data_IF_621846425921
#
_entry.id   IF_621846425921
#
_cell.length_a   1.000
_cell.length_b   1.000
_cell.length_c   1.000
_cell.angle_alpha   90.00
_cell.angle_beta   90.00
_cell.angle_gamma   90.00
#
_symmetry.space_group_name_H-M   'P 1'
#
loop_
_entity.id
_entity.type
_entity.pdbx_description
1 polymer ?
#
# COMPACT_ATOMS: atom_id res chain seq x y z
N UNK A 1 -5.85 33.83 19.74
CA UNK A 1 -5.35 33.58 20.37
C UNK A 1 -4.92 31.90 19.88
N UNK A 2 -4.11 31.15 18.90
CA UNK A 2 -3.69 30.31 18.33
C UNK A 2 -3.70 29.52 19.67
N UNK A 3 -4.90 27.80 19.58
CA UNK A 3 -5.10 27.25 20.52
C UNK A 3 -4.10 26.17 20.61
N UNK A 4 -3.46 26.04 22.03
CA UNK A 4 -2.09 25.03 21.80
C UNK A 4 -2.15 23.71 21.20
N UNK A 5 -1.62 23.27 20.65
CA UNK A 5 -1.86 21.87 19.74
C UNK A 5 -1.82 20.77 20.92
N UNK A 6 -1.77 19.65 21.38
CA UNK A 6 -1.96 18.95 22.50
C UNK A 6 -0.39 17.95 21.82
N UNK A 7 0.14 17.80 23.18
CA UNK A 7 1.73 17.32 23.00
C UNK A 7 1.27 15.88 22.41
N UNK A 8 1.91 15.30 21.44
CA UNK A 8 1.52 13.97 21.31
C UNK A 8 2.18 12.84 22.09
N UNK A 9 2.19 11.81 22.28
CA UNK A 9 2.38 10.85 23.48
C UNK A 9 3.89 10.44 23.28
N UNK A 10 4.71 10.73 24.02
CA UNK A 10 5.95 10.27 23.81
C UNK A 10 6.30 8.68 23.47
N UNK A 11 7.32 8.02 22.56
CA UNK A 11 6.92 7.17 21.91
C UNK A 11 7.45 6.17 23.27
N UNK A 12 6.51 4.98 23.46
CA UNK A 12 7.38 4.19 24.86
C UNK A 12 7.64 3.04 24.20
N UNK A 13 8.95 2.71 24.75
CA UNK A 13 10.22 1.85 24.30
C UNK A 13 9.32 0.39 24.23
N UNK A 14 9.40 -0.55 23.15
CA UNK A 14 8.77 -1.27 23.08
C UNK A 14 9.51 -2.37 23.72
N UNK A 15 8.97 -3.52 24.59
CA UNK A 15 9.51 -4.47 25.26
C UNK A 15 10.87 -5.48 24.68
N UNK A 16 11.57 -5.54 24.78
CA UNK A 16 12.48 -6.67 24.32
C UNK A 16 12.22 -7.91 24.39
N UNK A 17 11.39 -8.67 23.90
CA UNK A 17 11.12 -10.13 24.43
C UNK A 17 12.25 -10.56 23.86
N UNK A 18 12.87 -11.39 24.68
CA UNK A 18 14.42 -12.30 24.37
C UNK A 18 13.73 -14.12 24.05
N UNK A 19 13.47 -14.15 22.99
CA UNK A 19 12.72 -15.39 22.68
C UNK A 19 13.85 -16.67 22.69
N UNK A 20 13.59 -17.96 23.56
CA UNK A 20 14.53 -18.93 22.58
C UNK A 20 14.16 -19.38 21.32
N UNK A 21 15.37 -18.91 20.65
CA UNK A 21 15.98 -19.24 19.33
C UNK A 21 14.98 -20.09 18.87
N UNK A 22 13.81 -19.48 18.20
CA UNK A 22 13.00 -20.36 17.03
C UNK A 22 13.97 -20.35 15.72
N UNK A 23 15.11 -21.04 15.74
CA UNK A 23 16.11 -21.28 14.38
C UNK A 23 15.59 -22.20 13.68
N UNK A 24 14.51 -22.46 13.35
CA UNK A 24 13.88 -22.97 12.04
C UNK A 24 14.75 -22.11 11.14
N UNK A 25 14.69 -23.18 9.41
CA UNK A 25 15.12 -21.94 8.51
C UNK A 25 13.87 -21.89 8.05
N UNK A 26 13.75 -20.27 8.02
CA UNK A 26 11.89 -19.97 7.33
C UNK A 26 12.27 -20.21 5.55
N UNK A 27 11.26 -21.04 5.64
CA UNK A 27 10.86 -21.49 4.26
C UNK A 27 10.44 -20.72 3.05
N UNK A 28 9.96 -18.84 3.62
CA UNK A 28 9.49 -18.53 2.76
C UNK A 28 9.83 -17.22 2.83
N UNK A 29 10.21 -16.57 1.44
CA UNK A 29 10.48 -15.23 0.80
C UNK A 29 9.75 -14.38 1.46
N UNK A 30 9.95 -13.36 2.22
CA UNK A 30 8.40 -12.36 2.30
C UNK A 30 8.97 -11.03 1.11
N UNK A 31 8.05 -10.89 1.20
CA UNK A 31 8.11 -9.56 -0.01
C UNK A 31 6.84 -8.64 0.50
N UNK A 32 6.86 -7.50 0.39
CA UNK A 32 5.84 -6.55 0.69
C UNK A 32 6.34 -5.33 -0.08
N UNK A 33 5.16 -5.19 -1.33
CA UNK A 33 5.44 -3.89 -2.57
C UNK A 33 3.89 -2.91 -2.33
N UNK A 34 4.27 -1.62 -2.81
CA UNK A 34 3.60 -0.74 -2.79
C UNK A 34 3.72 -0.07 -4.41
N UNK A 35 3.13 0.78 -4.19
CA UNK A 35 2.92 2.30 -5.42
C UNK A 35 3.15 3.23 -4.82
N UNK A 36 3.62 4.50 -5.74
CA UNK A 36 3.25 5.30 -5.22
C UNK A 36 2.20 5.63 -4.72
N UNK A 37 1.80 6.71 -3.45
CA UNK A 37 0.58 6.98 -2.60
C UNK A 37 -0.33 5.64 -2.96
N UNK A 38 -0.15 4.40 -2.23
CA UNK A 38 -1.00 3.06 -2.39
C UNK A 38 -0.87 2.64 -1.10
N UNK A 39 -0.09 3.66 -0.05
CA UNK A 39 0.46 2.84 1.23
C UNK A 39 1.78 2.63 1.50
N UNK A 40 2.47 3.31 1.26
CA UNK A 40 3.94 3.00 1.59
C UNK A 40 4.22 2.75 3.30
N UNK A 41 3.44 3.94 3.91
CA UNK A 41 3.53 4.08 5.43
C UNK A 41 3.17 2.99 6.20
N UNK A 42 2.09 2.73 5.89
CA UNK A 42 1.30 1.88 6.23
C UNK A 42 2.41 0.15 6.45
N UNK A 43 2.86 0.13 4.88
CA UNK A 43 3.20 -0.99 4.16
C UNK A 43 4.78 -1.13 4.96
N UNK A 44 5.51 -0.47 5.12
CA UNK A 44 6.72 0.06 5.72
C UNK A 44 6.50 -0.27 7.49
N UNK A 45 5.32 -0.01 8.16
CA UNK A 45 5.06 -0.36 9.38
C UNK A 45 5.04 -1.87 10.10
N UNK A 46 3.55 -1.98 8.84
CA UNK A 46 3.48 -3.70 8.65
C UNK A 46 4.99 -4.83 8.74
N UNK A 47 5.60 -4.34 7.37
CA UNK A 47 7.06 -4.64 7.43
C UNK A 47 7.98 -4.73 8.54
N UNK A 48 7.87 -3.68 9.24
CA UNK A 48 8.92 -3.53 10.17
C UNK A 48 8.69 -4.39 11.65
N UNK A 49 7.32 -5.00 11.52
CA UNK A 49 6.56 -5.13 12.93
C UNK A 49 6.86 -6.94 12.43
N UNK A 50 6.33 -7.38 11.27
CA UNK A 50 7.00 -8.65 10.53
C UNK A 50 8.45 -8.50 11.00
N UNK A 51 9.77 -7.78 10.57
CA UNK A 51 10.48 -8.35 10.57
C UNK A 51 11.29 -8.41 11.74
N UNK A 52 10.27 -7.32 12.94
CA UNK A 52 11.20 -7.30 14.33
C UNK A 52 10.62 -8.97 14.90
N UNK A 53 9.57 -9.43 14.48
CA UNK A 53 8.69 -10.39 15.18
C UNK A 53 9.73 -11.90 14.28
N UNK A 54 10.01 -11.94 13.70
CA UNK A 54 10.78 -12.72 12.69
C UNK A 54 12.53 -12.79 12.84
N UNK A 55 12.91 -11.91 13.38
CA UNK A 55 14.22 -11.31 13.40
C UNK A 55 14.66 -11.13 11.93
N UNK A 56 14.45 -10.77 11.28
CA UNK A 56 14.53 -10.43 9.85
C UNK A 56 15.34 -9.04 9.36
N UNK A 57 16.23 -9.18 8.63
CA UNK A 57 16.87 -7.58 7.98
C UNK A 57 15.50 -7.57 7.41
N UNK A 58 15.77 -5.71 6.62
CA UNK A 58 14.92 -5.05 6.39
C UNK A 58 15.53 -4.36 4.81
N UNK A 59 15.50 -5.07 3.94
CA UNK A 59 16.07 -4.69 2.29
C UNK A 59 14.78 -3.65 1.49
N UNK A 60 15.30 -2.29 1.60
CA UNK A 60 14.34 -1.34 0.56
C UNK A 60 14.79 -1.59 -1.04
N UNK A 61 14.06 -2.01 -1.43
CA UNK A 61 14.30 -1.95 -3.27
C UNK A 61 13.39 -0.72 -4.05
N UNK A 62 13.53 -0.40 -4.42
CA UNK A 62 12.98 0.96 -5.50
C UNK A 62 12.36 -0.27 -7.46
N UNK A 63 11.93 -0.42 -7.55
CA UNK A 63 11.85 -1.29 -8.86
C UNK A 63 12.10 -0.54 -10.27
N UNK A 64 11.91 0.65 -10.31
CA UNK A 64 12.05 1.71 -11.30
C UNK A 64 13.92 1.76 -11.80
N UNK A 65 13.49 1.00 -13.21
CA UNK A 65 14.47 1.42 -13.91
C UNK A 65 14.29 2.49 -14.64
N UNK A 66 14.22 3.69 -14.33
CA UNK A 66 14.91 5.13 -14.69
C UNK A 66 15.60 4.82 -15.60
N UNK A 67 15.46 4.99 -16.69
CA UNK A 67 16.20 5.46 -18.21
C UNK A 67 17.66 6.50 -17.73
N UNK A 68 18.57 5.61 -17.47
CA UNK A 68 19.71 6.44 -16.74
C UNK A 68 20.41 6.05 -15.18
N UNK A 69 19.66 4.94 -14.64
CA UNK A 69 19.82 4.55 -13.29
C UNK A 69 19.84 3.20 -13.52
N UNK A 70 21.05 2.66 -13.53
CA UNK A 70 21.55 1.04 -14.03
C UNK A 70 20.94 0.15 -12.97
N UNK A 71 19.87 -0.19 -13.50
CA UNK A 71 18.99 -1.39 -12.66
C UNK A 71 19.60 -2.59 -11.92
N UNK A 72 19.38 -1.94 -10.85
CA UNK A 72 20.22 -2.78 -9.94
C UNK A 72 19.55 -4.06 -9.75
N UNK A 73 18.31 -4.12 -10.34
CA UNK A 73 17.10 -5.26 -10.49
C UNK A 73 17.84 -6.58 -11.05
N UNK A 74 19.08 -6.77 -11.57
CA UNK A 74 19.60 -7.85 -11.87
C UNK A 74 19.99 -8.95 -11.19
N UNK A 75 20.39 -8.79 -9.96
CA UNK A 75 20.94 -9.04 -8.93
C UNK A 75 19.88 -10.07 -8.03
N UNK A 76 19.72 -11.58 -7.83
CA UNK A 76 18.86 -12.18 -7.27
C UNK A 76 18.95 -11.78 -5.91
N UNK A 77 17.69 -11.19 -5.01
CA UNK A 77 18.28 -10.65 -3.69
C UNK A 77 18.40 -12.08 -3.03
N UNK A 78 19.65 -11.40 -1.74
CA UNK A 78 20.02 -12.17 -1.25
C UNK A 78 19.31 -12.39 0.33
N UNK A 79 18.36 -13.94 -0.47
CA UNK A 79 16.53 -14.39 0.44
C UNK A 79 17.51 -14.62 1.69
N UNK A 80 18.95 -14.72 2.40
CA UNK A 80 19.05 -15.18 3.64
C UNK A 80 18.83 -14.61 4.85
N UNK A 81 17.64 -14.70 5.28
CA UNK A 81 16.90 -13.64 6.38
C UNK A 81 16.90 -11.89 6.40
N UNK A 82 16.53 -11.96 4.72
CA UNK A 82 15.91 -10.88 4.72
C UNK A 82 13.84 -10.82 4.22
N UNK A 83 13.76 -9.76 4.27
CA UNK A 83 12.24 -9.54 4.23
C UNK A 83 12.60 -7.84 2.89
N UNK A 84 12.01 -7.88 1.91
CA UNK A 84 12.10 -6.89 0.96
C UNK A 84 11.05 -6.31 0.78
N UNK A 85 10.97 -4.87 0.83
CA UNK A 85 10.17 -3.83 0.49
C UNK A 85 10.57 -3.21 -0.60
N UNK A 86 9.27 -3.19 -1.44
CA UNK A 86 9.35 -2.65 -2.66
C UNK A 86 8.29 -1.21 -2.79
N UNK A 87 9.01 -0.43 -2.81
CA UNK A 87 7.92 1.06 -3.20
C UNK A 87 8.24 1.61 -4.94
N UNK A 88 6.92 1.06 -5.65
CA UNK A 88 7.21 1.45 -7.01
C UNK A 88 7.22 -0.30 -7.66
N UNK A 89 6.53 -1.39 -6.93
CA UNK A 89 6.72 -2.20 -7.82
C UNK A 89 6.27 -3.06 -8.84
N UNK A 90 6.53 -3.49 -9.93
CA UNK A 90 6.54 -3.41 -10.89
C UNK A 90 6.00 -5.07 -12.05
N UNK A 91 6.19 -5.24 -12.93
CA UNK A 91 5.77 -6.67 -13.85
C UNK A 91 6.86 -7.28 -13.63
N UNK A 92 8.20 -6.58 -13.79
CA UNK A 92 9.39 -7.18 -14.62
C UNK A 92 10.13 -7.69 -12.81
N UNK A 93 9.82 -6.88 -11.80
CA UNK A 93 10.63 -7.25 -10.57
C UNK A 93 9.89 -8.36 -9.86
N UNK A 94 8.04 -8.57 -10.40
CA UNK A 94 7.78 -9.96 -10.45
C UNK A 94 8.05 -11.28 -10.82
N UNK A 95 8.35 -10.86 -12.58
CA UNK A 95 9.01 -12.30 -13.18
C UNK A 95 10.12 -12.30 -12.62
N UNK A 96 11.09 -11.44 -12.51
CA UNK A 96 12.67 -11.54 -12.09
C UNK A 96 12.44 -12.85 -10.77
N UNK A 97 11.67 -12.15 -9.35
CA UNK A 97 11.51 -12.79 -8.19
C UNK A 97 10.87 -14.32 -8.64
N UNK A 98 9.68 -14.45 -9.33
CA UNK A 98 9.24 -15.89 -9.67
C UNK A 98 10.24 -16.74 -10.83
N UNK A 99 11.21 -16.10 -11.16
CA UNK A 99 11.84 -16.46 -12.86
C UNK A 99 12.98 -18.05 -12.12
N UNK A 100 12.73 -17.90 -10.58
CA UNK A 100 13.94 -18.56 -9.91
C UNK A 100 13.51 -19.71 -9.42
N UNK A 101 14.04 -20.80 -9.57
CA UNK A 101 13.49 -22.30 -9.43
C UNK A 101 13.75 -22.31 -7.46
N UNK A 102 14.28 -21.51 -6.76
CA UNK A 102 14.53 -21.38 -5.60
C UNK A 102 13.68 -20.46 -4.49
N UNK A 103 12.86 -19.46 -5.46
CA UNK A 103 11.95 -18.52 -4.84
C UNK A 103 10.82 -18.90 -5.48
N UNK A 104 10.64 -19.90 -6.09
CA UNK A 104 9.40 -20.29 -7.33
C UNK A 104 8.13 -20.69 -6.18
N UNK A 105 8.45 -21.43 -5.35
CA UNK A 105 7.14 -22.06 -4.16
C UNK A 105 7.79 -21.75 -3.30
N UNK A 106 8.59 -20.60 -2.36
CA UNK A 106 8.69 -20.00 -1.39
C UNK A 106 8.53 -18.56 -1.46
N UNK A 107 8.29 -18.08 -1.89
CA UNK A 107 7.63 -16.09 -1.83
C UNK A 107 6.31 -16.42 -1.76
N UNK A 108 5.77 -15.13 -1.12
CA UNK A 108 4.77 -14.72 0.10
C UNK A 108 5.54 -13.38 -0.11
N UNK A 109 4.42 -12.40 -1.33
CA UNK A 109 4.30 -11.16 -1.63
C UNK A 109 2.74 -10.33 -1.24
N UNK A 110 3.03 -10.17 -0.45
CA UNK A 110 1.85 -8.87 -0.08
C UNK A 110 1.94 -7.38 -0.72
N UNK A 111 1.06 -7.47 -1.44
CA UNK A 111 1.10 -6.43 -2.61
C UNK A 111 -0.07 -5.27 -2.35
N UNK A 112 0.17 -4.04 -2.07
CA UNK A 112 -0.87 -2.87 -0.96
C UNK A 112 -0.97 -1.92 -2.60
N UNK A 113 -2.65 -2.29 -3.06
CA UNK A 113 -2.98 -1.39 -4.26
C UNK A 113 -3.99 -0.40 -3.59
N UNK A 114 -4.33 0.81 -4.37
CA UNK A 114 -5.12 1.71 -3.26
C UNK A 114 -5.92 1.86 -5.12
N UNK A 115 -7.48 2.60 -4.32
CA UNK A 115 -8.55 2.80 -5.68
C UNK A 115 -8.06 4.16 -6.13
N UNK A 116 -8.12 4.00 -7.38
CA UNK A 116 -7.34 5.11 -8.62
C UNK A 116 -7.69 6.86 -8.47
N UNK A 117 -8.83 6.96 -7.87
CA UNK A 117 -9.31 7.91 -7.52
C UNK A 117 -8.26 8.79 -6.36
N UNK A 118 -8.94 7.61 -5.73
CA UNK A 118 -8.30 8.05 -4.18
C UNK A 118 -6.61 7.84 -4.13
N UNK A 119 -5.58 7.13 -4.89
CA UNK A 119 -4.66 7.53 -5.21
C UNK A 119 -4.35 9.04 -5.80
N UNK A 120 -5.07 9.39 -6.73
CA UNK A 120 -4.90 10.68 -7.59
C UNK A 120 -4.90 11.81 -6.51
N UNK A 121 -6.00 12.02 -5.68
CA UNK A 121 -5.97 12.20 -4.53
C UNK A 121 -5.18 12.80 -3.56
N UNK A 122 -4.80 11.58 -2.90
CA UNK A 122 -3.59 11.59 -2.22
C UNK A 122 -2.30 12.04 -2.92
N UNK A 123 -1.79 11.80 -4.36
CA UNK A 123 -0.75 12.41 -4.73
C UNK A 123 -0.70 13.89 -5.48
N UNK A 124 -2.26 14.66 -5.49
CA UNK A 124 -2.05 15.77 -5.35
C UNK A 124 -1.80 16.45 -4.32
N UNK A 125 -2.57 16.05 -3.27
CA UNK A 125 -2.11 16.95 -1.96
C UNK A 125 -1.09 16.81 -1.22
N UNK A 126 0.04 15.28 -1.69
CA UNK A 126 0.96 14.83 -0.93
C UNK A 126 1.85 16.08 -1.66
N UNK A 127 2.24 16.49 -3.41
CA UNK A 127 2.84 17.68 -4.13
C UNK A 127 2.74 18.46 -3.76
N UNK A 128 1.54 19.49 -3.65
CA UNK A 128 1.36 20.23 -3.21
C UNK A 128 2.00 21.04 -1.57
N UNK A 129 2.64 19.34 -0.69
CA UNK A 129 2.66 20.07 0.23
C UNK A 129 3.95 19.81 0.53
N UNK A 130 4.81 18.58 0.16
CA UNK A 130 6.26 18.35 0.07
C UNK A 130 7.19 18.87 -0.70
N UNK A 131 6.05 19.63 -1.66
CA UNK A 131 7.17 20.11 -3.13
C UNK A 131 7.80 18.78 -3.95
N UNK A 132 7.69 17.46 -3.35
CA UNK A 132 8.24 16.70 -4.82
C UNK A 132 7.34 16.44 -5.80
N UNK A 133 7.44 16.91 -7.25
CA UNK A 133 6.40 16.67 -8.06
C UNK A 133 6.62 15.19 -8.63
N UNK A 134 7.38 14.28 -8.34
CA UNK A 134 8.20 13.46 -8.68
C UNK A 134 7.64 12.92 -10.39
N UNK A 135 6.40 12.21 -10.93
CA UNK A 135 6.13 12.30 -12.29
C UNK A 135 5.10 13.45 -12.92
N UNK A 136 4.64 14.12 -11.79
CA UNK A 136 3.73 15.41 -12.48
C UNK A 136 4.62 16.50 -13.54
N UNK A 137 3.66 16.93 -14.46
CA UNK A 137 4.77 16.91 -15.58
C UNK A 137 4.95 18.90 -15.28
N UNK A 138 4.62 19.40 -14.25
CA UNK A 138 4.84 20.61 -13.58
C UNK A 138 5.26 20.90 -12.14
N UNK A 139 6.08 21.59 -12.46
CA UNK A 139 7.07 22.03 -10.60
C UNK A 139 5.92 22.32 -9.31
N UNK A 140 6.21 22.26 -8.06
CA UNK A 140 5.17 22.07 -6.84
C UNK A 140 4.48 23.51 -7.00
N UNK A 141 5.22 24.67 -7.19
CA UNK A 141 5.09 25.94 -7.16
C UNK A 141 3.59 25.93 -8.32
N UNK A 142 4.00 25.54 -9.33
CA UNK A 142 2.83 25.64 -10.22
C UNK A 142 1.48 24.88 -10.53
N UNK A 143 1.83 24.11 -9.60
CA UNK A 143 0.91 22.75 -9.01
C UNK A 143 -0.37 23.75 -7.73
N UNK A 144 0.31 24.27 -7.11
CA UNK A 144 -0.11 24.78 -5.79
C UNK A 144 -0.72 26.45 -6.45
N UNK A 145 -0.37 26.98 -7.29
CA UNK A 145 -0.79 27.95 -7.74
C UNK A 145 -2.45 27.63 -8.70
N UNK A 146 -2.40 26.33 -9.25
CA UNK A 146 -3.96 26.27 -9.81
C UNK A 146 -4.98 26.03 -9.10
N UNK A 147 -5.62 26.12 -9.50
CA UNK A 147 -7.48 25.64 -8.70
C UNK A 147 -7.48 24.30 -8.49
N UNK A 148 -8.04 24.35 -7.40
CA UNK A 148 -7.88 22.26 -6.78
C UNK A 148 -8.64 21.64 -8.20
N UNK A 149 -9.71 21.96 -9.17
CA UNK A 149 -9.90 21.06 -9.74
C UNK A 149 -8.79 21.12 -11.14
N UNK A 150 -8.05 21.81 -11.67
CA UNK A 150 -7.20 22.13 -12.81
C UNK A 150 -5.75 21.40 -11.77
N UNK A 151 -6.00 21.23 -10.70
CA UNK A 151 -4.30 20.77 -10.09
C UNK A 151 -4.95 19.12 -9.78
N UNK A 152 -5.68 18.76 -10.03
CA UNK A 152 -6.62 17.46 -9.54
C UNK A 152 -6.29 16.41 -10.94
N UNK A 153 -6.56 17.56 -12.21
CA UNK A 153 -6.47 17.12 -13.25
C UNK A 153 -4.93 16.91 -14.18
N UNK A 154 -4.56 17.42 -13.18
CA UNK A 154 -2.97 17.59 -14.24
C UNK A 154 -2.39 16.50 -13.32
N UNK A 155 -2.97 15.89 -11.57
CA UNK A 155 -2.26 14.90 -10.58
C UNK A 155 -2.64 13.43 -11.64
N UNK A 156 -4.20 13.63 -12.16
CA UNK A 156 -4.89 12.32 -12.83
C UNK A 156 -4.10 12.13 -14.22
N UNK A 157 -3.32 13.11 -15.02
CA UNK A 157 -3.10 12.84 -16.07
C UNK A 157 -1.57 12.20 -15.97
N UNK A 158 -1.34 12.59 -14.89
CA UNK A 158 0.27 12.00 -14.01
C UNK A 158 0.61 10.95 -13.94
N UNK A 159 -0.72 10.53 -13.33
CA UNK A 159 -1.02 8.93 -12.12
C UNK A 159 -1.42 8.22 -13.44
N UNK A 160 -2.44 8.55 -14.35
CA UNK A 160 -2.66 7.51 -15.48
C UNK A 160 -1.40 6.96 -16.29
N UNK A 161 0.00 7.79 -16.52
CA UNK A 161 0.95 7.60 -17.07
C UNK A 161 1.49 6.84 -16.88
N UNK A 162 1.53 6.82 -14.93
CA UNK A 162 2.70 6.14 -14.07
C UNK A 162 2.07 4.96 -13.23
N UNK A 163 1.66 5.51 -12.32
CA UNK A 163 1.19 5.12 -10.89
C UNK A 163 0.20 3.79 -11.36
N UNK A 164 -0.87 4.25 -12.39
CA UNK A 164 -1.96 3.04 -13.00
C UNK A 164 -1.37 2.42 -13.49
N UNK A 165 -0.59 2.39 -14.66
CA UNK A 165 -0.22 1.17 -15.35
C UNK A 165 0.70 0.23 -14.57
N UNK A 166 1.82 1.08 -13.46
CA UNK A 166 2.30 -0.20 -12.83
C UNK A 166 1.81 -0.93 -11.99
N UNK A 167 0.37 -0.43 -11.33
CA UNK A 167 -0.60 -1.04 -10.73
C UNK A 167 -1.25 -2.41 -11.52
N UNK A 168 -1.17 -1.98 -12.48
CA UNK A 168 -2.62 -2.81 -13.89
C UNK A 168 -1.06 -4.20 -14.07
N UNK A 169 -0.04 -3.57 -14.54
CA UNK A 169 1.27 -4.55 -14.96
C UNK A 169 1.55 -5.58 -13.93
N UNK A 170 1.43 -4.95 -12.39
CA UNK A 170 2.04 -6.17 -11.32
C UNK A 170 0.42 -6.67 -10.80
N UNK A 171 -0.55 -6.58 -11.33
CA UNK A 171 -2.18 -6.63 -11.25
C UNK A 171 -1.96 -8.18 -12.14
N UNK A 172 -1.50 -8.03 -13.22
CA UNK A 172 -1.43 -8.69 -14.50
C UNK A 172 -0.51 -9.38 -13.80
N UNK A 173 0.56 -9.51 -13.45
CA UNK A 173 1.70 -10.52 -13.69
C UNK A 173 1.84 -11.45 -12.42
N UNK A 174 1.37 -10.65 -11.25
CA UNK A 174 1.20 -11.69 -10.34
C UNK A 174 -0.17 -11.74 -10.01
N UNK A 175 -1.09 -12.76 -10.52
CA UNK A 175 -2.99 -12.91 -10.69
C UNK A 175 -2.74 -13.27 -9.21
N UNK A 176 -4.60 -12.80 -9.15
CA UNK A 176 -5.25 -13.14 -7.94
C UNK A 176 -5.08 -14.34 -7.67
N UNK A 177 -5.16 -15.20 -8.55
CA UNK A 177 -5.31 -16.86 -8.12
C UNK A 177 -4.26 -17.49 -7.90
N UNK A 178 -3.39 -16.55 -7.82
CA UNK A 178 -1.53 -17.70 -7.06
C UNK A 178 -1.43 -17.08 -5.82
N UNK A 179 -1.55 -18.68 -5.35
CA UNK A 179 -1.49 -19.23 -3.11
C UNK A 179 -0.20 -18.02 -3.29
N UNK A 180 0.17 -17.37 -4.18
CA UNK A 180 2.11 -16.26 -3.23
C UNK A 180 1.53 -15.21 -3.15
N UNK A 181 0.59 -14.47 -3.33
CA UNK A 181 0.28 -13.56 -3.88
C UNK A 181 -0.99 -13.03 -2.62
N UNK A 182 -1.08 -12.21 -1.98
CA UNK A 182 -1.76 -11.37 -1.13
C UNK A 182 -1.60 -9.73 -1.77
N UNK A 183 -2.82 -9.99 -2.25
CA UNK A 183 -3.31 -8.42 -2.84
C UNK A 183 -4.44 -7.66 -2.17
N UNK A 184 -4.31 -6.28 -1.27
CA UNK A 184 -4.84 -5.86 -0.31
C UNK A 184 -5.45 -4.32 -1.22
N UNK A 185 -6.59 -3.84 -0.96
CA UNK A 185 -6.81 -2.49 -1.33
C UNK A 185 -5.93 -1.78 0.40
N UNK A 186 -5.80 -0.26 0.19
CA UNK A 186 -5.56 0.09 1.10
C UNK A 186 -6.89 0.59 2.18
N UNK A 187 -7.66 0.70 1.67
CA UNK A 187 -9.00 1.37 2.13
C UNK A 187 -9.45 -0.26 3.35
N UNK A 188 -8.87 -1.16 2.64
CA UNK A 188 -8.78 -2.23 4.06
C UNK A 188 -8.33 -1.96 5.65
N UNK A 189 -7.19 -1.34 5.60
CA UNK A 189 -6.76 -1.12 6.97
C UNK A 189 -7.54 0.11 7.90
N UNK A 190 -8.30 0.74 6.99
CA UNK A 190 -9.65 1.85 7.21
C UNK A 190 -10.40 1.23 7.85
N UNK A 191 -11.17 0.57 7.51
CA UNK A 191 -12.21 -0.18 7.62
C UNK A 191 -12.37 -1.28 8.18
N UNK A 192 -11.17 -1.94 8.44
CA UNK A 192 -10.40 -2.66 9.53
C UNK A 192 -9.35 -3.46 9.51
N UNK A 193 -8.71 -2.38 10.67
CA UNK A 193 -7.63 -2.57 11.04
C UNK A 193 -6.85 -4.08 11.33
N UNK A 194 -7.00 -3.96 12.44
CA UNK A 194 -7.27 -5.34 13.18
C UNK A 194 -7.53 -6.43 11.74
N UNK A 195 -8.51 -7.39 11.46
CA UNK A 195 -8.61 -8.29 10.69
C UNK A 195 -8.04 -8.01 9.47
N UNK A 196 -7.82 -7.04 8.94
CA UNK A 196 -6.64 -6.68 7.82
C UNK A 196 -5.23 -7.24 8.33
N UNK A 197 -4.63 -6.83 8.79
CA UNK A 197 -3.63 -7.34 10.08
C UNK A 197 -3.60 -8.22 10.02
N UNK A 198 -4.70 -9.11 10.76
CA UNK A 198 -4.93 -10.74 11.02
C UNK A 198 -4.37 -11.97 9.78
N UNK A 199 -5.20 -10.68 8.61
CA UNK A 199 -5.22 -11.52 7.64
C UNK A 199 -3.90 -11.50 6.50
N UNK A 200 -3.07 -10.64 6.58
CA UNK A 200 -1.72 -10.19 6.22
C UNK A 200 -0.88 -11.46 6.77
N UNK A 201 -0.88 -11.60 8.81
CA UNK A 201 -0.22 -12.36 9.35
C UNK A 201 -0.44 -14.03 8.75
N UNK A 202 -1.99 -14.51 8.76
CA UNK A 202 -2.51 -15.69 8.06
C UNK A 202 -1.83 -16.06 7.08
N UNK A 203 -1.71 -15.23 6.11
CA UNK A 203 -1.22 -15.00 4.99
C UNK A 203 0.42 -16.02 4.80
N UNK A 204 0.79 -14.88 5.85
CA UNK A 204 2.43 -15.23 5.56
C UNK A 204 2.83 -16.85 6.55
N UNK A 205 1.84 -16.80 7.83
CA UNK A 205 1.67 -18.31 8.00
C UNK A 205 1.29 -19.53 7.79
N UNK A 206 0.32 -19.49 6.40
CA UNK A 206 0.49 -20.65 5.63
C UNK A 206 1.32 -20.90 5.23
N UNK A 207 2.67 -20.59 5.28
CA UNK A 207 4.03 -21.29 4.24
C UNK A 207 4.82 -21.88 5.45
N UNK A 208 4.62 -21.32 7.02
CA UNK A 208 5.59 -22.05 8.33
C UNK A 208 5.66 -22.53 9.39
N UNK A 209 5.57 -23.78 9.76
CA UNK A 209 5.32 -24.56 10.76
C UNK A 209 5.80 -23.81 11.84
N UNK A 210 6.34 -22.62 12.17
CA UNK A 210 7.19 -21.38 12.83
C UNK A 210 5.90 -20.65 13.72
N UNK A 211 4.59 -20.82 13.07
CA UNK A 211 3.91 -19.54 13.59
C UNK A 211 3.12 -19.94 14.38
N UNK A 212 3.05 -19.16 15.14
CA UNK A 212 1.83 -19.73 16.62
C UNK A 212 0.91 -18.46 16.55
N UNK A 213 0.09 -19.01 17.59
CA UNK A 213 -0.85 -18.24 17.93
C UNK A 213 -0.41 -16.50 18.33
N UNK A 214 0.38 -16.96 19.65
CA UNK A 214 1.40 -15.62 20.43
C UNK A 214 2.07 -14.97 19.40
N UNK A 215 2.46 -15.44 18.56
CA UNK A 215 2.89 -14.31 17.38
C UNK A 215 2.10 -13.72 16.81
N UNK A 216 1.03 -14.21 16.36
CA UNK A 216 0.05 -13.43 15.54
C UNK A 216 -0.16 -12.05 16.54
N UNK A 217 -0.82 -12.57 17.99
CA UNK A 217 -1.17 -11.54 18.63
C UNK A 217 -0.36 -10.51 19.10
N UNK A 218 1.31 -10.99 18.99
CA UNK A 218 1.78 -9.87 19.41
C UNK A 218 2.31 -9.12 18.08
N UNK A 219 1.84 -9.82 17.02
CA UNK A 219 1.81 -8.78 15.67
C UNK A 219 0.71 -8.06 15.68
N UNK A 220 -0.66 -8.39 16.31
CA UNK A 220 -1.68 -7.47 16.17
C UNK A 220 -1.40 -6.22 17.11
N UNK A 221 -0.57 -6.69 18.61
CA UNK A 221 -0.36 -5.47 19.23
C UNK A 221 0.18 -4.45 19.00
N UNK A 222 1.82 -5.08 18.17
CA UNK A 222 2.87 -4.23 17.83
C UNK A 222 2.36 -2.99 16.60
N UNK A 223 1.69 -3.98 15.69
CA UNK A 223 0.49 -3.18 14.81
C UNK A 223 -0.30 -2.01 15.00
N UNK A 224 -1.05 -2.72 16.35
CA UNK A 224 -1.85 -1.45 16.47
C UNK A 224 -1.43 -0.41 16.99
N UNK A 225 -0.14 0.06 17.63
CA UNK A 225 0.26 0.93 18.21
C UNK A 225 1.38 1.64 17.28
N UNK A 226 1.16 1.26 15.77
CA UNK A 226 1.77 1.85 14.59
C UNK A 226 1.18 3.53 14.21
N UNK A 227 1.49 4.64 14.53
CA UNK A 227 0.65 5.63 14.40
C UNK A 227 1.36 5.87 13.14
N UNK A 228 0.27 6.16 11.82
CA UNK A 228 0.53 7.20 10.41
C UNK A 228 1.26 8.42 10.66
N UNK A 229 2.30 8.95 10.72
CA UNK A 229 3.07 9.84 10.33
C UNK A 229 2.14 10.85 9.84
N UNK A 230 1.13 11.77 10.66
CA UNK A 230 0.54 13.07 10.42
C UNK A 230 0.95 13.82 9.31
N UNK A 231 2.37 13.79 8.90
CA UNK A 231 2.51 14.72 7.44
C UNK A 231 2.32 13.61 6.57
N UNK A 232 2.60 12.22 6.28
CA UNK A 232 1.80 11.35 5.34
C UNK A 232 0.21 11.59 5.41
N UNK A 233 -0.72 11.97 5.77
CA UNK A 233 -2.02 11.74 6.02
C UNK A 233 -2.83 13.14 5.20
N UNK A 234 -3.62 13.36 4.68
CA UNK A 234 -4.23 14.10 3.80
C UNK A 234 -5.49 14.51 4.49
N UNK A 235 -5.54 15.66 5.13
CA UNK A 235 -6.51 16.16 6.43
C UNK A 235 -8.42 15.55 5.40
N UNK A 236 -8.95 14.74 6.27
CA UNK A 236 -9.83 14.17 6.08
C UNK A 236 -11.29 15.38 5.08
N UNK A 237 -11.54 16.41 5.33
CA UNK A 237 -12.04 17.74 4.83
C UNK A 237 -11.51 17.98 3.17
N UNK A 238 -10.04 17.81 2.65
CA UNK A 238 -9.91 18.19 1.88
C UNK A 238 -9.72 17.04 1.07
N UNK A 239 -9.89 15.40 1.49
CA UNK A 239 -10.53 14.40 0.29
C UNK A 239 -11.82 14.63 0.12
N UNK A 240 -12.79 14.82 1.23
CA UNK A 240 -13.93 15.22 0.97
C UNK A 240 -14.45 15.95 -0.62
N UNK A 241 -13.77 17.43 -0.32
CA UNK A 241 -14.04 18.21 -0.86
C UNK A 241 -13.24 18.31 -3.01
N UNK A 242 -11.82 17.27 -2.43
CA UNK A 242 -11.98 16.19 -4.00
C UNK A 242 -12.75 15.44 -4.33
N UNK A 243 -13.03 14.63 -3.65
CA UNK A 243 -14.23 14.03 -4.18
C UNK A 243 -15.41 14.52 -4.86
N UNK A 244 -15.34 15.72 -4.36
CA UNK A 244 -17.02 16.20 -4.88
C UNK A 244 -16.55 16.80 -5.95
N UNK A 245 -15.75 17.71 -6.17
CA UNK A 245 -15.02 18.24 -7.46
C UNK A 245 -15.31 16.71 -8.87
N UNK A 246 -13.95 15.89 -8.13
CA UNK A 246 -14.15 15.12 -9.46
C UNK A 246 -15.47 13.96 -9.52
N UNK A 247 -16.57 13.91 -8.56
CA UNK A 247 -17.98 13.91 -8.79
C UNK A 247 -18.62 14.90 -9.91
N UNK A 248 -18.13 16.27 -9.76
CA UNK A 248 -18.93 16.99 -10.47
C UNK A 248 -18.27 17.08 -11.97
N UNK A 249 -16.81 16.89 -11.67
CA UNK A 249 -16.22 17.25 -13.19
C UNK A 249 -16.78 16.54 -14.48
N UNK A 250 -16.86 17.11 -15.36
CA UNK A 250 -16.94 16.75 -16.78
C UNK A 250 -15.79 16.39 -17.76
N UNK A 251 -14.83 16.29 -16.88
CA UNK A 251 -13.22 16.02 -17.31
C UNK A 251 -12.89 14.38 -17.71
N UNK A 252 -12.65 14.39 -18.90
CA UNK A 252 -12.42 12.91 -19.78
C UNK A 252 -11.68 11.83 -18.92
N UNK A 253 -10.59 12.72 -18.15
CA UNK A 253 -9.19 11.99 -17.33
C UNK A 253 -10.28 11.58 -16.80
N UNK A 254 -11.22 11.87 -15.92
CA UNK A 254 -12.20 11.31 -14.58
C UNK A 254 -12.79 9.78 -15.11
N UNK A 255 -13.27 9.60 -16.17
CA UNK A 255 -13.71 8.29 -16.57
C UNK A 255 -12.25 7.28 -16.67
N UNK A 256 -11.18 7.62 -17.27
CA UNK A 256 -10.30 6.81 -17.60
C UNK A 256 -9.50 6.19 -16.00
N UNK A 257 -9.30 7.16 -15.30
CA UNK A 257 -9.33 6.76 -13.46
C UNK A 257 -10.20 5.88 -13.09
N UNK A 258 -11.69 6.11 -13.38
CA UNK A 258 -12.60 5.14 -12.97
C UNK A 258 -12.33 4.25 -13.41
N UNK A 259 -12.42 3.91 -14.84
CA UNK A 259 -12.17 2.66 -15.50
C UNK A 259 -11.18 1.94 -15.30
N UNK A 260 -9.84 2.29 -14.71
CA UNK A 260 -8.43 1.82 -14.42
C UNK A 260 -9.03 1.10 -13.09
N UNK A 261 -10.14 1.03 -12.54
CA UNK A 261 -10.50 0.07 -10.92
C UNK A 261 -10.85 -1.34 -11.50
N UNK A 262 -11.42 -1.88 -12.63
CA UNK A 262 -11.76 -2.80 -12.42
C UNK A 262 -10.64 -3.80 -13.34
N UNK A 263 -9.58 -3.12 -13.88
CA UNK A 263 -8.47 -3.95 -13.70
C UNK A 263 -7.37 -4.10 -12.76
N UNK A 264 -7.53 -3.41 -11.97
CA UNK A 264 -7.16 -3.88 -10.48
C UNK A 264 -7.69 -4.15 -9.50
N UNK A 265 -8.75 -5.03 -9.86
CA UNK A 265 -9.49 -5.88 -9.15
C UNK A 265 -10.73 -5.00 -8.14
N UNK A 266 -10.55 -3.87 -8.57
CA UNK A 266 -11.85 -2.89 -7.77
C UNK A 266 -13.13 -3.46 -8.21
N UNK A 267 -13.90 -3.63 -7.19
CA UNK A 267 -16.14 -3.60 -7.48
C UNK A 267 -16.27 -2.38 -6.58
N UNK A 268 -17.34 -1.74 -7.44
CA UNK A 268 -18.32 -1.27 -6.64
C UNK A 268 -19.28 -2.21 -5.57
N UNK A 269 -19.06 -1.84 -4.57
CA UNK A 269 -20.11 -2.28 -3.44
C UNK A 269 -21.30 -1.51 -3.15
N UNK A 270 -21.51 -0.13 -3.22
CA UNK A 270 -22.37 0.36 -3.56
C UNK A 270 -22.45 2.29 -4.12
N UNK A 271 -23.14 2.51 -4.42
CA UNK A 271 -22.50 3.51 -5.61
C UNK A 271 -21.94 4.69 -4.85
N UNK A 272 -20.76 4.76 -5.18
CA UNK A 272 -19.69 5.59 -5.11
C UNK A 272 -18.56 4.65 -3.82
N UNK A 273 -18.52 3.45 -3.39
CA UNK A 273 -18.23 2.98 -2.50
C UNK A 273 -17.45 1.56 -3.32
N UNK A 274 -15.81 1.62 -3.72
CA UNK A 274 -15.16 0.88 -4.27
C UNK A 274 -14.18 0.23 -2.98
N UNK A 275 -14.20 -0.48 -3.54
CA UNK A 275 -13.27 -2.06 -2.82
C UNK A 275 -13.14 -3.15 -3.92
N UNK A 276 -11.52 -3.40 -3.44
CA UNK A 276 -10.95 -4.18 -3.82
C UNK A 276 -11.50 -5.85 -3.27
N UNK A 277 -11.48 -5.81 -2.13
CA UNK A 277 -12.22 -7.20 -1.66
C UNK A 277 -13.45 -7.59 -0.88
N UNK A 278 -14.04 -8.60 -1.98
CA UNK A 278 -15.50 -8.82 -1.32
C UNK A 278 -15.36 -9.43 0.60
N UNK A 279 -15.31 -8.34 0.77
CA UNK A 279 -16.03 -8.09 2.81
C UNK A 279 -17.10 -9.44 2.26
N UNK A 280 -17.28 -10.08 2.95
CA UNK A 280 -18.39 -11.11 3.44
C UNK A 280 -19.36 -10.31 3.19
N UNK A 281 -20.82 -11.08 2.58
CA UNK A 281 -21.86 -10.16 2.87
C UNK A 281 -22.35 -9.56 4.25
N UNK A 282 -22.50 -10.08 5.07
CA UNK A 282 -22.35 -8.94 6.30
C UNK A 282 -21.92 -8.10 6.52
N UNK A 283 -20.78 -7.53 5.80
CA UNK A 283 -20.26 -6.59 5.90
C UNK A 283 -20.73 -5.03 5.23
N UNK A 284 -22.01 -5.41 3.99
CA UNK A 284 -22.50 -4.55 2.91
C UNK A 284 -24.00 -4.36 3.53
N UNK A 285 -24.20 -5.42 4.40
CA UNK A 285 -25.42 -4.90 4.59
C UNK A 285 -25.45 -3.87 5.99
N UNK A 286 -23.92 -3.69 6.68
CA UNK A 286 -24.02 -2.59 7.47
C UNK A 286 -23.33 -1.56 7.69
N UNK A 287 -22.67 -1.32 6.71
CA UNK A 287 -22.14 -0.35 5.88
C UNK A 287 -22.75 0.72 5.04
N UNK A 288 -23.19 0.00 4.47
CA UNK A 288 -24.14 0.61 3.09
C UNK A 288 -24.96 1.88 3.57
N UNK A 289 -25.60 1.82 4.66
CA UNK A 289 -26.76 1.93 5.61
C UNK A 289 -25.88 3.47 6.16
N UNK A 290 -24.88 2.96 6.63
CA UNK A 290 -24.46 4.44 7.73
C UNK A 290 -23.59 5.70 6.89
N UNK A 291 -23.06 5.20 5.70
CA UNK A 291 -22.16 6.21 4.64
C UNK A 291 -23.33 6.79 3.63
N UNK A 292 -24.65 6.25 3.17
CA UNK A 292 -25.86 7.34 3.17
C UNK A 292 -26.63 7.89 4.11
N UNK A 293 -26.51 9.09 4.63
CA UNK A 293 -27.41 9.73 5.24
C UNK A 293 -29.38 10.27 4.38
#
# INVERSE_FOLDING_TARGET
GCPSTPLLPVRRSVPTYAWPHCRGEMSAHIIFASHHKTGTAVLNDVAQTVAQILELDIEKKLSRSRPGHGSSFHEAPDWSRSLHLYQTFDSDAWRAIVSSRETQSRVRLVHLVRDPVETVISGYWYHCRTGDTGTVPIDSEALVQLDTEDGLEVEAAAVLESTIPEMQAAAGAAKDSDRRVLRLGLEAFTDDWEGTLARVWDFLADSSEMYTEDLRDQFLDLASMATPDPEHVTARHSKEVARQIIAESGAAVWDKVRAARASIGYRELCPGVWRREAKTDQWLDKHCESLWP
#
